data_IF_069972517074
#
_entry.id   IF_069972517074
#
_cell.length_a   1.000
_cell.length_b   1.000
_cell.length_c   1.000
_cell.angle_alpha   90.00
_cell.angle_beta   90.00
_cell.angle_gamma   90.00
#
_symmetry.space_group_name_H-M   'P 1'
#
loop_
_entity.id
_entity.type
_entity.pdbx_description
1 polymer ?
#
# COMPACT_ATOMS: atom_id res chain seq x y z
N UNK A 1 -29.09 1.86 0.83
CA UNK A 1 -28.55 2.63 0.96
C UNK A 1 -27.91 1.95 1.44
N UNK A 2 -27.72 2.56 1.28
CA UNK A 2 -27.17 2.24 1.25
C UNK A 2 -26.41 2.01 1.37
N UNK A 3 -26.01 2.33 1.36
CA UNK A 3 -25.60 2.19 1.55
C UNK A 3 -25.21 2.27 1.67
N UNK A 4 -24.42 1.99 1.27
CA UNK A 4 -23.68 1.89 1.15
C UNK A 4 -22.89 1.98 0.89
N UNK A 5 -22.60 2.41 0.88
CA UNK A 5 -21.66 2.87 0.70
C UNK A 5 -20.76 3.51 0.70
N UNK A 6 -21.41 4.10 0.73
CA UNK A 6 -20.20 5.18 0.79
C UNK A 6 -20.33 5.33 1.09
N UNK A 7 -20.37 5.36 0.39
CA UNK A 7 -19.43 6.07 1.63
C UNK A 7 -18.23 5.64 1.48
N UNK A 8 -17.77 4.94 0.89
CA UNK A 8 -16.41 4.51 0.78
C UNK A 8 -15.59 5.39 0.58
N UNK A 9 -15.26 6.62 0.20
CA UNK A 9 -14.30 7.23 0.12
C UNK A 9 -14.51 8.02 1.50
N UNK A 10 -15.48 8.04 2.13
CA UNK A 10 -16.04 8.46 3.29
C UNK A 10 -14.51 7.31 4.51
N UNK A 11 -14.39 6.40 3.95
CA UNK A 11 -14.01 5.65 5.04
C UNK A 11 -12.33 5.51 5.18
N UNK A 12 -12.10 6.48 3.94
CA UNK A 12 -10.60 6.57 4.31
C UNK A 12 -10.19 7.58 5.10
N UNK A 13 -8.82 7.23 5.87
CA UNK A 13 -8.65 7.63 6.51
C UNK A 13 -7.85 8.87 6.78
N UNK A 14 -7.20 9.03 5.62
CA UNK A 14 -5.76 10.15 5.05
C UNK A 14 -6.07 10.24 3.37
N UNK A 15 -5.36 11.29 3.06
CA UNK A 15 -5.28 11.31 1.79
C UNK A 15 -4.41 10.34 0.78
N UNK A 16 -4.93 10.31 0.08
CA UNK A 16 -3.86 8.99 -1.00
C UNK A 16 -3.41 9.75 -1.72
N UNK A 17 -1.74 9.58 -2.41
CA UNK A 17 -0.91 10.33 -3.14
C UNK A 17 -0.96 9.29 -4.62
N UNK A 18 -0.85 10.00 -5.68
CA UNK A 18 -0.51 9.05 -6.82
C UNK A 18 1.28 9.49 -6.73
N UNK A 19 2.09 8.09 -5.97
CA UNK A 19 3.32 8.20 -6.50
C UNK A 19 4.26 7.27 -6.55
N UNK A 20 5.30 6.66 -6.81
CA UNK A 20 5.67 5.57 -7.67
C UNK A 20 6.73 5.77 -6.58
N UNK A 21 6.96 4.79 -5.80
CA UNK A 21 8.10 5.14 -4.64
C UNK A 21 8.93 3.35 -5.13
N UNK A 22 9.49 3.31 -5.08
CA UNK A 22 10.55 2.09 -5.02
C UNK A 22 10.36 1.13 -3.84
N UNK A 23 9.78 -0.20 -3.69
CA UNK A 23 9.92 -0.94 -2.77
C UNK A 23 10.60 -1.91 -3.31
N UNK A 24 11.06 -3.20 -1.83
CA UNK A 24 11.61 -4.37 -1.99
C UNK A 24 10.22 -4.83 -1.18
N UNK A 25 10.01 -5.62 -1.86
CA UNK A 25 8.85 -6.49 -0.96
C UNK A 25 9.03 -8.13 -0.73
N UNK A 26 8.99 -9.05 0.77
CA UNK A 26 9.33 -10.18 1.33
C UNK A 26 8.18 -10.65 1.39
N UNK A 27 7.91 -11.99 1.43
CA UNK A 27 6.98 -12.71 1.52
C UNK A 27 6.95 -14.10 1.13
N UNK A 28 5.59 -15.29 1.40
CA UNK A 28 5.72 -16.48 1.07
C UNK A 28 4.63 -16.49 0.67
N UNK A 29 4.66 -17.30 -1.15
CA UNK A 29 3.79 -17.27 -1.45
C UNK A 29 2.88 -18.86 -1.32
N UNK A 30 1.83 -19.13 -2.01
CA UNK A 30 0.95 -19.70 -1.53
C UNK A 30 1.56 -21.45 -1.38
N UNK A 31 2.43 -21.18 -1.92
CA UNK A 31 3.05 -22.90 -1.95
C UNK A 31 4.33 -23.08 -1.12
N UNK A 32 4.64 -21.86 -0.05
CA UNK A 32 5.48 -21.94 0.85
C UNK A 32 6.78 -21.25 0.45
N UNK A 33 7.08 -21.32 -0.58
CA UNK A 33 8.00 -20.46 -1.45
C UNK A 33 8.64 -18.95 -0.72
N UNK A 34 9.34 -18.71 -0.17
CA UNK A 34 9.57 -17.40 0.17
C UNK A 34 10.54 -16.88 -1.01
N UNK A 35 9.97 -15.56 -1.28
CA UNK A 35 10.29 -14.44 -2.47
C UNK A 35 10.19 -13.00 -1.69
N UNK A 36 11.61 -12.26 -3.10
CA UNK A 36 12.10 -11.06 -2.59
C UNK A 36 12.19 -10.35 -4.09
N UNK A 37 10.90 -9.76 -4.15
CA UNK A 37 11.06 -9.09 -5.43
C UNK A 37 10.83 -7.56 -5.04
N UNK A 38 11.41 -6.42 -6.43
CA UNK A 38 11.37 -5.25 -6.03
C UNK A 38 10.45 -5.05 -7.30
N UNK A 39 9.30 -3.32 -6.58
CA UNK A 39 8.22 -2.93 -7.47
C UNK A 39 8.02 -1.27 -7.03
N UNK A 40 7.36 -1.04 -7.86
CA UNK A 40 6.90 0.44 -6.99
C UNK A 40 5.21 0.35 -6.89
N UNK A 41 5.08 1.83 -5.71
CA UNK A 41 3.77 2.00 -5.51
C UNK A 41 2.79 2.07 -6.99
N UNK A 42 1.77 2.58 -6.19
CA UNK A 42 0.90 3.51 -7.13
C UNK A 42 0.66 4.21 -6.28
N UNK A 43 -0.03 4.26 -5.51
CA UNK A 43 -0.65 5.16 -4.58
C UNK A 43 -0.03 4.63 -3.23
N UNK A 44 0.53 6.20 -2.35
CA UNK A 44 0.73 6.15 -1.01
C UNK A 44 -0.35 6.78 -0.07
N UNK A 45 -0.65 5.86 1.58
CA UNK A 45 -0.57 7.19 1.95
C UNK A 45 -0.30 6.56 3.59
N UNK A 46 -0.85 7.12 4.78
CA UNK A 46 0.19 7.04 5.67
C UNK A 46 0.07 5.46 6.66
N UNK A 47 -0.97 4.93 5.89
CA UNK A 47 -1.70 3.87 6.20
C UNK A 47 -0.88 2.74 5.68
N UNK A 48 -0.45 2.85 4.88
CA UNK A 48 -0.24 1.70 3.30
C UNK A 48 0.12 2.79 2.16
N UNK A 49 -0.37 1.79 1.27
CA UNK A 49 0.06 1.44 -0.23
C UNK A 49 -0.69 0.86 -0.88
N UNK A 50 -0.83 1.00 -1.95
CA UNK A 50 -1.01 0.22 -3.28
C UNK A 50 0.04 0.02 -3.99
N UNK A 51 0.25 -1.18 -4.36
CA UNK A 51 1.48 -1.57 -5.31
C UNK A 51 1.18 -2.82 -6.02
N UNK A 52 1.92 -2.61 -7.19
CA UNK A 52 2.31 -3.36 -8.20
C UNK A 52 2.96 -4.79 -8.05
N UNK A 53 2.09 -6.15 -7.50
CA UNK A 53 2.68 -7.05 -7.35
C UNK A 53 2.34 -8.47 -7.74
N UNK A 54 3.18 -8.94 -8.51
CA UNK A 54 2.80 -10.23 -9.07
C UNK A 54 3.33 -11.59 -8.67
N UNK A 55 2.66 -11.27 -7.58
CA UNK A 55 3.02 -12.70 -7.12
C UNK A 55 1.59 -13.24 -6.00
N UNK A 56 1.54 -14.48 -5.61
CA UNK A 56 0.17 -14.98 -4.94
C UNK A 56 0.20 -15.00 -3.83
N UNK A 57 -1.00 -13.82 -3.66
CA UNK A 57 -0.68 -13.43 -2.31
C UNK A 57 -2.28 -13.38 -1.60
N UNK A 58 -2.73 -13.66 -0.77
CA UNK A 58 -3.95 -13.66 0.34
C UNK A 58 -4.02 -12.79 0.94
N UNK A 59 -5.52 -12.31 1.51
CA UNK A 59 -5.72 -11.57 2.39
C UNK A 59 -5.31 -11.66 3.41
N UNK A 60 -5.09 -10.79 4.12
CA UNK A 60 -4.64 -10.59 5.40
C UNK A 60 -3.35 -11.33 5.94
N UNK A 61 -2.53 -12.04 4.51
CA UNK A 61 -1.42 -12.31 4.25
C UNK A 61 -0.23 -11.18 4.91
N UNK A 62 0.98 -11.95 5.56
CA UNK A 62 1.94 -10.33 5.99
C UNK A 62 3.01 -10.38 5.17
N UNK A 63 3.52 -9.27 4.86
CA UNK A 63 4.45 -8.80 3.90
C UNK A 63 5.23 -8.17 4.46
N UNK A 64 6.66 -8.13 4.10
CA UNK A 64 7.53 -7.06 5.03
C UNK A 64 7.86 -5.88 3.58
N UNK A 65 7.47 -4.57 3.33
CA UNK A 65 8.11 -3.93 2.44
C UNK A 65 9.23 -2.95 3.03
N UNK A 66 10.36 -2.55 2.23
CA UNK A 66 11.07 -1.88 2.34
C UNK A 66 11.17 -0.54 1.53
N UNK A 67 11.38 0.51 1.88
CA UNK A 67 11.03 1.71 1.11
C UNK A 67 12.53 1.96 0.68
N UNK A 68 12.79 1.99 -0.39
CA UNK A 68 14.29 2.09 -1.39
C UNK A 68 15.37 3.21 -1.19
N UNK A 69 14.43 4.14 -1.15
CA UNK A 69 14.76 5.92 -0.76
C UNK A 69 15.38 5.91 0.66
N UNK A 70 14.56 5.18 1.59
CA UNK A 70 14.99 5.55 3.36
C UNK A 70 15.41 4.50 3.94
N UNK A 71 15.50 3.07 3.04
CA UNK A 71 15.98 1.85 3.49
C UNK A 71 15.56 1.40 5.01
N UNK A 72 14.17 1.70 5.04
CA UNK A 72 13.43 1.52 6.30
C UNK A 72 12.29 0.36 6.15
N UNK A 73 12.00 -0.96 6.84
CA UNK A 73 11.53 -1.87 6.45
C UNK A 73 10.22 -1.48 7.48
N UNK A 74 9.36 -2.21 6.60
CA UNK A 74 7.77 -2.13 7.83
C UNK A 74 6.66 -3.54 7.27
N UNK A 75 6.66 -4.11 8.39
CA UNK A 75 5.85 -5.00 8.56
C UNK A 75 4.06 -4.77 8.12
N UNK A 76 3.33 -5.21 7.29
CA UNK A 76 1.89 -5.13 7.02
C UNK A 76 0.94 -6.79 6.38
N UNK A 77 0.18 -6.15 6.37
CA UNK A 77 -0.87 -7.31 5.83
C UNK A 77 -1.34 -6.63 4.56
N UNK A 78 -1.96 -7.71 3.64
CA UNK A 78 -2.63 -7.73 2.70
C UNK A 78 -4.14 -7.55 2.89
N UNK A 79 -4.44 -6.34 2.54
CA UNK A 79 -6.36 -6.05 2.57
C UNK A 79 -6.99 -5.63 0.97
N UNK A 80 -5.97 -6.06 0.34
CA UNK A 80 -6.94 -5.90 -1.20
C UNK A 80 -5.78 -6.57 -2.12
N UNK A 81 -6.35 -7.27 -3.59
CA UNK A 81 -5.93 -7.55 -4.39
C UNK A 81 -6.59 -7.93 -5.40
N UNK A 82 -5.94 -6.96 -6.93
CA UNK A 82 -6.94 -6.89 -8.33
C UNK A 82 -6.28 -6.77 -9.06
N UNK A 83 -6.54 -7.42 -10.46
CA UNK A 83 -5.51 -7.37 -11.45
C UNK A 83 -6.41 -6.61 -12.67
N UNK A 84 -5.86 -6.00 -12.76
CA UNK A 84 -6.53 -4.56 -13.89
C UNK A 84 -6.22 -5.18 -14.90
N UNK A 85 -7.10 -4.32 -16.28
CA UNK A 85 -7.26 -4.83 -17.65
C UNK A 85 -5.93 -4.57 -18.03
N UNK A 86 -4.63 -3.98 -17.56
CA UNK A 86 -3.29 -3.95 -17.99
C UNK A 86 -2.39 -5.42 -18.04
N UNK A 87 -3.10 -5.87 -17.04
CA UNK A 87 -2.49 -7.39 -16.46
C UNK A 87 -1.81 -6.83 -15.32
N UNK A 88 -1.45 -6.27 -14.86
CA UNK A 88 -0.76 -5.42 -13.89
C UNK A 88 -1.57 -6.59 -12.71
N UNK A 89 -1.58 -7.14 -11.18
CA UNK A 89 -2.22 -7.16 -10.43
C UNK A 89 -1.63 -6.37 -9.12
N UNK A 90 -2.18 -5.29 -8.82
CA UNK A 90 -2.25 -4.67 -7.66
C UNK A 90 -2.48 -5.16 -6.41
N UNK A 91 -1.66 -4.53 -5.40
CA UNK A 91 -1.95 -5.51 -3.84
C UNK A 91 -2.03 -4.18 -3.55
N UNK A 92 -2.96 -4.04 -2.23
CA UNK A 92 -3.27 -3.58 -1.27
C UNK A 92 -2.79 -3.68 -0.02
N UNK A 93 -1.97 -2.49 1.06
CA UNK A 93 -1.47 -3.30 1.78
C UNK A 93 -1.63 -1.96 3.27
N UNK A 94 -1.93 -2.56 4.49
CA UNK A 94 -1.94 -1.88 5.62
C UNK A 94 -0.63 -2.36 6.66
N UNK A 95 0.13 -0.93 6.87
CA UNK A 95 1.15 -1.00 7.82
C UNK A 95 0.38 -1.78 9.05
N UNK A 96 1.90 -2.51 9.58
CA UNK A 96 0.96 -3.02 11.33
C UNK A 96 2.47 -2.86 11.95
N UNK A 97 2.33 -2.31 13.09
CA UNK A 97 1.65 -1.25 13.19
C UNK A 97 1.42 0.47 12.35
N UNK A 98 0.47 0.90 12.25
CA UNK A 98 0.68 2.41 11.58
C UNK A 98 2.60 2.87 11.50
N UNK A 99 2.46 3.41 10.86
CA UNK A 99 3.89 4.24 10.62
C UNK A 99 3.32 5.42 9.74
N UNK A 100 3.00 5.99 10.22
CA UNK A 100 3.00 7.63 9.14
C UNK A 100 4.74 8.28 8.83
N UNK A 101 5.21 8.19 9.27
CA UNK A 101 6.94 8.74 8.78
C UNK A 101 7.40 7.00 7.83
N UNK A 102 6.98 6.32 6.95
CA UNK A 102 7.65 5.13 6.35
C UNK A 102 7.64 6.09 4.81
N UNK A 103 6.85 6.79 4.68
CA UNK A 103 7.30 7.46 3.50
C UNK A 103 8.13 8.62 3.60
N UNK A 104 8.04 9.50 5.04
CA UNK A 104 8.95 10.55 4.92
C UNK A 104 8.13 11.55 4.39
N UNK A 105 6.82 11.68 4.36
CA UNK A 105 6.20 13.06 3.72
C UNK A 105 4.78 12.75 4.71
N UNK A 106 4.30 14.45 4.37
CA UNK A 106 2.70 14.70 4.86
C UNK A 106 2.01 14.14 4.28
N UNK A 107 0.84 13.64 5.19
CA UNK A 107 -0.61 13.95 4.31
C UNK A 107 -1.67 14.38 5.07
N UNK A 108 -2.84 14.73 3.94
CA UNK A 108 -3.60 15.49 4.84
C UNK A 108 -4.59 15.05 4.48
N UNK A 109 -5.82 15.39 5.44
CA UNK A 109 -7.34 14.62 5.54
C UNK A 109 -7.61 14.40 3.89
N UNK A 110 -8.63 13.87 3.75
CA UNK A 110 -9.45 13.65 2.75
C UNK A 110 -9.98 15.07 2.52
N UNK A 111 -9.93 15.51 1.30
CA UNK A 111 -11.34 16.58 0.70
C UNK A 111 -10.36 18.27 1.19
N UNK A 112 -9.26 18.03 2.05
CA UNK A 112 -8.07 19.59 2.24
C UNK A 112 -7.51 19.07 1.66
N UNK A 113 -6.81 20.39 1.27
CA UNK A 113 -5.93 20.89 0.05
C UNK A 113 -4.75 21.03 1.19
N UNK A 114 -3.68 20.11 0.53
CA UNK A 114 -2.28 19.83 0.96
C UNK A 114 -1.29 20.57 0.09
N UNK A 115 -1.08 21.94 0.82
CA UNK A 115 -0.35 22.68 0.90
C UNK A 115 1.38 22.17 0.96
N UNK A 116 1.34 21.23 1.25
CA UNK A 116 3.27 21.29 1.88
C UNK A 116 3.38 20.44 1.16
N UNK A 117 4.81 20.28 1.00
CA UNK A 117 5.46 19.95 -0.34
C UNK A 117 5.95 19.04 1.01
N UNK A 118 7.11 18.67 0.42
CA UNK A 118 7.84 17.59 0.92
C UNK A 118 9.33 17.66 0.35
#
# INVERSE_FOLDING_TARGET
MPVSGYRRGEKRRSARVTMSVPLRVDGESLSGEKFTVNTTTHTISQYGCLMILDQEVILDQALVLMNEYTRQSMQCRVVSTRRHRDGKKYVGVEFIPQNPNFWRMSFSKPGARSLKRF
#
